data_IF_528104654188
#
_entry.id   IF_528104654188
#
_cell.length_a   1.000
_cell.length_b   1.000
_cell.length_c   1.000
_cell.angle_alpha   90.00
_cell.angle_beta   90.00
_cell.angle_gamma   90.00
#
_symmetry.space_group_name_H-M   'P 1'
#
loop_
_entity.id
_entity.type
_entity.pdbx_description
1 polymer ?
#
# COMPACT_ATOMS: atom_id res chain seq x y z
N UNK A 1 -14.17 -14.89 -1.09
CA UNK A 1 -13.76 -14.67 -2.23
C UNK A 1 -13.11 -13.35 -3.02
N UNK A 2 -12.07 -13.31 -3.38
CA UNK A 2 -10.93 -12.59 -3.73
C UNK A 2 -11.75 -11.03 -4.68
N UNK A 3 -11.81 -9.84 -4.53
CA UNK A 3 -12.09 -8.50 -4.88
C UNK A 3 -11.02 -7.94 -5.39
N UNK A 4 -11.27 -7.51 -6.66
CA UNK A 4 -10.19 -6.72 -7.54
C UNK A 4 -10.36 -5.11 -7.45
N UNK A 5 -9.72 -4.24 -7.56
CA UNK A 5 -10.03 -2.99 -6.79
C UNK A 5 -8.90 -2.37 -7.99
N UNK A 6 -9.65 -1.87 -9.09
CA UNK A 6 -8.76 -0.98 -10.18
C UNK A 6 -8.85 0.55 -10.25
N UNK A 7 -7.63 1.26 -10.70
CA UNK A 7 -8.56 3.14 -10.82
C UNK A 7 -7.79 3.07 -12.06
N UNK A 8 -8.12 4.00 -13.03
CA UNK A 8 -7.36 4.98 -13.62
C UNK A 8 -6.22 5.63 -13.58
N UNK A 9 -5.21 5.71 -13.82
CA UNK A 9 -4.04 6.72 -13.50
C UNK A 9 -4.63 8.18 -13.23
N UNK A 10 -5.51 8.60 -13.91
CA UNK A 10 -5.98 10.11 -13.64
C UNK A 10 -7.20 9.91 -12.60
N UNK A 11 -7.65 8.61 -11.68
CA UNK A 11 -8.68 8.79 -10.50
C UNK A 11 -8.05 8.69 -9.07
N UNK A 12 -6.24 8.68 -9.71
CA UNK A 12 -5.37 8.54 -8.46
C UNK A 12 -4.62 10.38 -7.75
N UNK A 13 -4.88 10.79 -7.36
CA UNK A 13 -4.74 11.79 -6.58
C UNK A 13 -3.25 12.00 -6.85
N UNK A 14 -2.86 13.33 -7.03
CA UNK A 14 -1.91 13.81 -6.94
C UNK A 14 -1.65 15.51 -6.21
N UNK A 15 -0.80 14.82 -4.89
CA UNK A 15 -0.12 15.80 -3.61
C UNK A 15 1.06 15.83 -3.84
N UNK A 16 1.26 16.76 -4.29
CA UNK A 16 2.69 17.36 -4.31
C UNK A 16 3.16 18.15 -3.21
N UNK A 17 2.59 18.41 -2.53
CA UNK A 17 3.03 18.47 -0.61
C UNK A 17 3.48 17.51 0.42
N UNK A 18 2.62 16.21 -0.13
CA UNK A 18 2.86 15.00 0.39
C UNK A 18 4.07 14.14 -0.38
N UNK A 19 4.22 14.46 -2.11
CA UNK A 19 5.36 14.51 -2.30
C UNK A 19 6.62 14.59 -1.90
N UNK A 20 6.60 15.84 -2.22
CA UNK A 20 7.89 16.81 -1.04
C UNK A 20 7.94 16.12 -0.19
N UNK A 21 7.25 15.79 0.33
CA UNK A 21 7.29 15.31 2.43
C UNK A 21 8.14 13.92 2.40
N UNK A 22 8.29 12.83 1.09
CA UNK A 22 9.14 12.44 0.83
C UNK A 22 10.27 12.41 0.59
N UNK A 23 10.36 13.69 0.24
CA UNK A 23 11.51 14.05 0.10
C UNK A 23 12.24 14.81 0.84
N UNK A 24 11.91 14.77 1.94
CA UNK A 24 12.11 15.56 3.20
C UNK A 24 11.90 16.87 3.66
N UNK A 25 10.93 17.60 2.67
CA UNK A 25 10.15 18.91 3.24
C UNK A 25 9.46 18.39 4.34
N UNK A 26 9.27 19.84 5.24
CA UNK A 26 8.08 19.61 6.12
C UNK A 26 6.87 20.24 5.53
N UNK A 27 5.97 19.89 5.82
CA UNK A 27 4.62 20.67 5.25
C UNK A 27 4.24 22.28 5.33
N UNK A 28 5.10 22.71 6.20
CA UNK A 28 4.93 24.56 6.28
C UNK A 28 6.38 25.26 5.08
N UNK A 29 7.19 24.16 4.73
CA UNK A 29 8.12 24.41 3.78
C UNK A 29 8.32 23.67 2.90
N UNK A 30 7.20 23.92 2.00
CA UNK A 30 7.49 23.64 0.22
C UNK A 30 8.67 23.67 -0.47
N UNK A 31 9.26 22.84 -1.56
CA UNK A 31 9.80 23.38 -2.40
C UNK A 31 9.19 24.82 -3.40
N UNK A 32 10.81 25.23 -3.53
CA UNK A 32 10.56 26.51 -4.50
C UNK A 32 11.68 26.23 -5.63
N UNK A 33 11.30 27.31 -6.77
CA UNK A 33 12.05 27.22 -8.10
C UNK A 33 12.06 26.18 -8.82
N UNK A 34 13.19 25.52 -9.64
CA UNK A 34 13.79 24.26 -9.84
C UNK A 34 13.10 22.93 -9.12
N UNK A 35 13.36 22.91 -8.37
CA UNK A 35 12.88 22.01 -7.34
C UNK A 35 11.46 21.65 -7.35
N UNK A 36 10.61 22.75 -7.49
CA UNK A 36 9.21 22.90 -7.33
C UNK A 36 8.68 22.18 -9.10
N UNK A 37 9.34 23.05 -9.37
CA UNK A 37 9.12 22.56 -11.55
C UNK A 37 9.56 21.33 -11.68
N UNK A 38 10.74 20.69 -11.46
CA UNK A 38 11.17 19.56 -10.89
C UNK A 38 10.03 18.31 -10.57
N UNK A 39 9.53 18.25 -8.82
CA UNK A 39 8.63 17.83 -8.42
C UNK A 39 7.29 17.78 -8.93
N UNK A 40 7.02 18.85 -9.73
CA UNK A 40 5.39 19.38 -10.73
C UNK A 40 5.68 18.31 -12.10
N UNK A 41 6.42 18.23 -12.63
CA UNK A 41 7.03 17.51 -13.72
C UNK A 41 7.04 16.22 -13.48
N UNK A 42 7.69 15.82 -12.41
CA UNK A 42 8.02 14.33 -12.23
C UNK A 42 6.45 13.28 -11.71
N UNK A 43 5.49 14.40 -10.97
CA UNK A 43 4.29 14.03 -10.72
C UNK A 43 3.51 13.35 -11.96
N UNK A 44 3.22 14.40 -13.03
CA UNK A 44 2.39 15.00 -13.90
C UNK A 44 3.12 13.36 -15.15
N UNK A 45 4.58 13.23 -14.90
CA UNK A 45 5.06 12.00 -15.85
C UNK A 45 4.69 10.85 -15.00
N UNK A 46 4.24 11.06 -14.19
CA UNK A 46 4.38 9.21 -13.72
C UNK A 46 2.92 9.33 -13.58
N UNK A 47 1.48 10.48 -13.05
CA UNK A 47 0.78 9.80 -13.40
C UNK A 47 -0.08 9.43 -14.90
N UNK A 48 0.89 9.55 -15.81
CA UNK A 48 0.44 9.23 -17.15
C UNK A 48 0.65 7.74 -17.31
N UNK A 49 1.82 7.23 -16.73
CA UNK A 49 2.44 5.69 -16.34
C UNK A 49 1.85 4.73 -15.21
N UNK A 50 0.95 5.36 -14.18
CA UNK A 50 1.07 4.54 -13.12
C UNK A 50 -0.18 3.12 -13.97
N UNK A 51 0.06 2.11 -13.16
CA UNK A 51 -0.94 1.21 -13.62
C UNK A 51 -1.53 0.49 -12.20
N UNK A 52 -2.72 1.43 -11.47
CA UNK A 52 -2.90 1.06 -10.05
C UNK A 52 -3.83 -0.06 -10.19
N UNK A 53 -3.35 -1.30 -9.70
CA UNK A 53 -3.91 -2.47 -9.23
C UNK A 53 -3.41 -2.85 -7.89
N UNK A 54 -5.30 -3.76 -7.41
CA UNK A 54 -4.97 -4.14 -5.98
C UNK A 54 -5.91 -5.48 -6.27
N UNK A 55 -5.78 -5.74 -4.99
CA UNK A 55 -6.70 -7.27 -4.88
C UNK A 55 -7.02 -7.40 -3.08
N UNK A 56 -8.00 -7.62 -2.84
CA UNK A 56 -7.98 -7.39 -1.25
C UNK A 56 -9.17 -9.17 -0.95
N UNK A 57 -9.21 -9.73 0.36
CA UNK A 57 -10.52 -10.53 0.76
C UNK A 57 -10.97 -10.47 1.88
N UNK A 58 -11.89 -10.60 2.49
CA UNK A 58 -12.31 -10.71 4.19
C UNK A 58 -12.40 -11.94 4.00
N UNK A 59 -11.97 -11.94 5.60
CA UNK A 59 -11.81 -13.67 6.00
C UNK A 59 -12.45 -13.27 7.78
N UNK A 60 -13.66 -14.05 8.31
CA UNK A 60 -13.40 -14.11 9.47
C UNK A 60 -12.27 -14.37 10.69
N UNK A 61 -12.20 -13.65 11.38
CA UNK A 61 -11.30 -13.39 12.42
C UNK A 61 -11.43 -13.89 14.10
N UNK A 62 -10.99 -14.59 14.45
CA UNK A 62 -10.60 -14.65 15.90
C UNK A 62 -9.21 -14.54 16.64
N UNK A 63 -9.10 -14.21 18.16
CA UNK A 63 -7.89 -14.04 18.56
C UNK A 63 -7.92 -15.10 19.49
N UNK A 64 -6.66 -15.86 19.70
CA UNK A 64 -6.45 -16.59 21.27
C UNK A 64 -5.43 -16.16 22.27
N UNK A 65 -4.51 -16.86 23.16
CA UNK A 65 -3.96 -16.73 23.72
C UNK A 65 -3.07 -15.97 23.50
N UNK A 66 -1.98 -15.29 24.17
CA UNK A 66 -0.60 -15.36 23.44
C UNK A 66 -0.45 -14.56 22.49
N UNK A 67 -1.27 -13.25 22.20
CA UNK A 67 -1.14 -12.66 20.81
C UNK A 67 -1.63 -13.43 19.36
N UNK A 68 -2.62 -14.06 19.77
CA UNK A 68 -2.29 -15.29 18.36
C UNK A 68 -3.37 -14.86 17.87
N UNK A 69 -3.40 -14.47 16.10
CA UNK A 69 -4.56 -14.29 15.53
C UNK A 69 -4.78 -15.50 14.76
N UNK A 70 -6.14 -16.09 14.49
CA UNK A 70 -6.26 -16.74 13.49
C UNK A 70 -7.20 -16.43 12.24
N UNK A 71 -6.99 -16.47 11.07
CA UNK A 71 -7.86 -16.43 9.47
C UNK A 71 -7.72 -16.93 8.68
N UNK A 72 -8.51 -17.55 7.91
CA UNK A 72 -8.26 -18.29 6.42
C UNK A 72 -7.27 -19.91 7.16
N UNK A 73 -7.46 -20.24 8.14
CA UNK A 73 -6.25 -21.45 8.39
C UNK A 73 -4.60 -21.43 8.76
N UNK A 74 -4.79 -19.38 8.52
CA UNK A 74 -3.35 -19.16 9.09
C UNK A 74 -3.28 -18.68 10.70
N UNK A 75 -1.89 -18.43 11.19
CA UNK A 75 -2.01 -18.14 12.23
C UNK A 75 -0.53 -17.17 12.40
N UNK A 76 -0.76 -15.71 13.01
CA UNK A 76 -0.15 -14.79 13.38
C UNK A 76 -0.04 -14.25 14.59
N UNK A 77 1.52 -14.26 15.67
CA UNK A 77 1.44 -13.66 16.87
C UNK A 77 1.96 -12.74 16.85
N UNK A 78 1.46 -11.89 16.79
CA UNK A 78 1.67 -9.96 17.47
C UNK A 78 0.98 -9.53 18.29
N UNK A 79 1.13 -8.72 19.46
CA UNK A 79 0.92 -8.14 20.07
C UNK A 79 0.72 -6.79 20.03
N UNK A 80 1.34 -6.30 18.70
CA UNK A 80 0.62 -4.57 18.04
C UNK A 80 -0.31 -5.17 17.27
N UNK A 81 -0.06 -5.78 16.30
CA UNK A 81 -1.07 -6.60 15.56
C UNK A 81 -2.80 -6.78 16.44
N UNK A 82 -2.89 -7.85 17.30
CA UNK A 82 -3.91 -8.07 18.26
C UNK A 82 -4.30 -7.24 18.94
N UNK A 83 -3.90 -5.86 19.33
CA UNK A 83 -4.26 -4.40 19.50
C UNK A 83 -4.86 -4.15 18.64
N UNK A 84 -4.30 -3.71 17.62
CA UNK A 84 -4.82 -3.16 16.48
C UNK A 84 -6.00 -3.69 15.92
N UNK A 85 -6.15 -5.25 16.02
CA UNK A 85 -7.53 -5.56 15.68
C UNK A 85 -8.59 -6.17 17.02
N UNK A 86 -8.30 -5.70 17.74
CA UNK A 86 -8.86 -5.73 19.23
C UNK A 86 -10.59 -5.19 19.29
N UNK A 87 -11.46 -6.24 19.12
CA UNK A 87 -12.76 -6.52 19.32
C UNK A 87 -13.45 -6.40 17.61
N UNK A 88 -12.69 -6.88 16.47
CA UNK A 88 -12.83 -7.10 15.25
C UNK A 88 -12.88 -8.69 15.40
N UNK A 89 -14.44 -8.62 14.28
CA UNK A 89 -14.74 -9.96 13.76
C UNK A 89 -14.58 -10.44 12.54
N UNK A 90 -13.70 -9.65 11.75
CA UNK A 90 -13.27 -10.02 10.24
C UNK A 90 -12.02 -9.45 10.76
N UNK A 91 -11.17 -9.50 8.99
CA UNK A 91 -10.26 -9.48 8.61
C UNK A 91 -10.24 -9.12 7.05
N UNK A 92 -9.67 -7.90 7.01
CA UNK A 92 -9.65 -7.43 5.31
C UNK A 92 -8.20 -7.60 5.17
N UNK A 93 -7.84 -8.26 4.20
CA UNK A 93 -6.18 -8.19 3.57
C UNK A 93 -5.89 -7.84 2.37
N UNK A 94 -5.43 -6.64 1.92
CA UNK A 94 -5.16 -6.81 0.75
C UNK A 94 -3.98 -6.45 0.28
N UNK A 95 -3.39 -6.41 -1.17
CA UNK A 95 -2.35 -6.55 -1.97
C UNK A 95 -2.72 -5.41 -2.86
N UNK A 96 -1.69 -4.04 -2.69
CA UNK A 96 -2.16 -3.22 -4.49
C UNK A 96 -0.71 -2.44 -4.62
N UNK A 97 -0.46 -2.40 -5.97
CA UNK A 97 0.55 -2.09 -6.87
C UNK A 97 0.31 -0.82 -7.27
N UNK A 98 1.50 0.48 -8.00
CA UNK A 98 1.13 1.13 -9.01
C UNK A 98 1.90 0.63 -10.22
N UNK A 99 2.30 -0.88 -10.37
CA UNK A 99 2.77 -1.39 -11.62
C UNK A 99 4.35 -1.52 -11.83
N UNK A 100 4.82 -2.00 -12.58
CA UNK A 100 6.35 -2.23 -12.99
C UNK A 100 6.71 -1.22 -13.68
N UNK A 101 5.78 -0.52 -14.78
CA UNK A 101 6.42 0.52 -15.21
C UNK A 101 7.07 1.59 -14.73
N UNK A 102 6.61 1.68 -13.04
CA UNK A 102 6.91 3.35 -12.08
C UNK A 102 8.52 2.68 -11.85
N UNK A 103 8.79 1.32 -11.32
CA UNK A 103 10.34 1.03 -11.05
C UNK A 103 11.08 1.36 -12.39
N UNK A 104 10.50 0.79 -13.41
CA UNK A 104 11.59 1.03 -14.76
C UNK A 104 11.96 2.34 -15.56
N UNK A 105 10.46 3.33 -14.83
CA UNK A 105 10.51 4.61 -15.35
C UNK A 105 11.64 5.42 -14.54
N UNK A 106 11.59 5.13 -12.92
CA UNK A 106 12.54 5.56 -12.13
C UNK A 106 14.43 4.80 -12.24
N UNK A 107 14.49 3.76 -13.01
CA UNK A 107 15.36 3.20 -12.99
C UNK A 107 16.40 4.02 -14.59
N UNK A 108 15.86 4.44 -15.32
CA UNK A 108 15.91 4.95 -16.33
C UNK A 108 16.42 6.30 -16.20
N UNK A 109 15.62 6.94 -15.18
CA UNK A 109 15.73 8.25 -14.81
C UNK A 109 17.05 8.10 -13.44
N UNK A 110 17.42 7.12 -12.80
CA UNK A 110 18.66 7.25 -12.28
C UNK A 110 19.78 7.36 -12.82
N UNK A 111 19.95 6.84 -14.33
CA UNK A 111 20.99 6.66 -15.30
C UNK A 111 21.23 8.16 -16.23
N UNK A 112 20.13 9.20 -15.80
CA UNK A 112 20.04 10.53 -16.53
C UNK A 112 20.61 11.54 -15.08
N UNK A 113 20.26 11.32 -14.15
CA UNK A 113 20.21 12.64 -12.75
C UNK A 113 19.34 11.31 -11.85
N UNK A 114 20.08 11.79 -10.83
CA UNK A 114 19.81 11.13 -9.51
C UNK A 114 19.54 12.00 -8.75
N UNK A 115 19.08 13.38 -8.91
CA UNK A 115 18.08 14.31 -8.22
C UNK A 115 16.41 14.09 -8.73
N UNK A 116 16.30 13.83 -10.48
CA UNK A 116 15.20 13.62 -10.54
C UNK A 116 14.63 11.90 -10.38
N UNK A 117 16.00 10.67 -9.97
CA UNK A 117 15.17 9.94 -9.71
C UNK A 117 15.00 9.82 -8.45
N UNK A 118 15.36 10.97 -7.45
CA UNK A 118 14.93 10.70 -5.81
C UNK A 118 13.40 11.18 -6.01
N UNK A 119 13.36 12.78 -7.07
CA UNK A 119 11.89 13.11 -6.75
C UNK A 119 10.66 12.24 -7.22
N UNK A 120 11.09 11.00 -8.51
CA UNK A 120 10.50 10.67 -8.94
C UNK A 120 10.23 9.21 -7.72
N UNK A 121 10.64 9.02 -7.16
CA UNK A 121 10.47 8.36 -5.90
C UNK A 121 10.06 8.62 -4.61
N UNK A 122 10.01 10.22 -4.35
CA UNK A 122 9.14 10.36 -3.78
C UNK A 122 7.38 10.44 -4.11
N UNK A 123 7.48 11.06 -5.32
CA UNK A 123 6.20 11.17 -6.17
C UNK A 123 5.27 9.39 -5.98
N UNK A 124 6.25 8.92 -6.36
CA UNK A 124 5.46 7.10 -6.37
C UNK A 124 5.19 6.69 -5.39
N UNK A 125 5.83 6.76 -4.07
CA UNK A 125 5.26 6.90 -2.71
C UNK A 125 4.30 7.59 -2.35
N UNK A 126 4.01 8.95 -3.02
CA UNK A 126 2.72 9.48 -2.29
C UNK A 126 1.58 8.77 -3.68
N UNK A 127 2.29 8.48 -5.02
CA UNK A 127 1.35 8.04 -5.66
C UNK A 127 0.61 6.21 -5.31
N UNK A 128 1.73 6.08 -4.60
CA UNK A 128 1.28 4.70 -4.06
C UNK A 128 0.07 4.70 -2.52
N UNK A 129 0.43 5.62 -2.14
CA UNK A 129 -0.49 5.70 -0.43
C UNK A 129 -1.41 6.56 -0.77
N UNK A 130 -1.66 7.30 -1.74
CA UNK A 130 -3.34 7.85 -2.32
C UNK A 130 -3.97 6.66 -3.32
N UNK A 131 -3.03 5.63 -3.71
CA UNK A 131 -4.25 4.36 -4.23
C UNK A 131 -4.23 3.60 -3.49
N UNK A 132 -3.58 3.45 -1.96
CA UNK A 132 -4.16 2.45 -1.07
C UNK A 132 -4.85 3.10 -0.04
N UNK A 133 -5.15 4.68 0.33
CA UNK A 133 -6.45 5.29 0.55
C UNK A 133 -7.43 5.21 0.05
N UNK A 134 -7.71 5.36 -1.56
CA UNK A 134 -8.82 5.04 -2.28
C UNK A 134 -9.48 4.13 -1.78
N UNK A 135 -8.63 2.10 -1.56
CA UNK A 135 -8.73 1.10 -1.09
C UNK A 135 -9.33 0.73 -0.02
N UNK A 136 -9.03 1.66 0.58
CA UNK A 136 -8.97 1.17 2.12
C UNK A 136 -9.94 2.33 2.80
N UNK A 137 -10.87 3.19 1.99
CA UNK A 137 -12.03 4.18 2.11
C UNK A 137 -12.62 3.04 1.10
N UNK A 138 -12.51 2.14 0.42
CA UNK A 138 -13.38 1.48 -0.47
C UNK A 138 -13.82 0.28 0.44
N UNK A 139 -12.92 -0.65 1.24
CA UNK A 139 -13.10 -1.06 2.01
C UNK A 139 -13.86 -0.81 3.12
N UNK A 140 -14.12 0.40 3.58
CA UNK A 140 -14.54 1.02 4.99
C UNK A 140 -16.12 1.25 4.46
N UNK A 141 -16.34 2.03 3.21
CA UNK A 141 -17.29 2.14 2.62
C UNK A 141 -18.50 0.59 2.79
N UNK A 142 -17.94 -0.43 2.34
CA UNK A 142 -18.41 -2.33 2.09
C UNK A 142 -19.00 -2.29 3.48
N UNK A 143 -17.86 -2.40 4.59
CA UNK A 143 -17.90 -2.43 5.89
C UNK A 143 -19.27 -1.89 6.19
N UNK A 144 -18.79 -0.07 6.50
CA UNK A 144 -20.37 0.62 6.89
C UNK A 144 -21.38 0.07 6.01
N UNK A 145 -21.69 -0.03 5.02
CA UNK A 145 -23.36 -0.43 4.21
C UNK A 145 -23.59 -1.80 4.91
N UNK A 146 -22.60 -2.76 5.61
CA UNK A 146 -23.28 -3.69 6.84
C UNK A 146 -23.33 -3.42 7.90
N UNK A 147 -23.19 -2.39 8.26
CA UNK A 147 -23.39 -1.35 9.70
C UNK A 147 -22.14 -1.75 10.83
N UNK A 148 -20.68 -1.70 9.96
CA UNK A 148 -19.52 -2.44 10.64
C UNK A 148 -18.76 -1.24 10.51
N UNK A 149 -17.54 -1.00 11.52
CA UNK A 149 -16.31 0.17 11.17
C UNK A 149 -14.93 -1.18 10.85
N UNK A 150 -13.93 -0.05 10.37
CA UNK A 150 -13.16 -0.39 10.61
C UNK A 150 -11.88 -0.11 11.61
N UNK A 151 -10.70 -0.75 11.25
CA UNK A 151 -9.66 -0.31 12.18
C UNK A 151 -8.64 0.27 10.72
N UNK A 152 -7.84 1.23 11.42
CA UNK A 152 -6.32 1.60 10.81
C UNK A 152 -5.50 0.13 10.20
N UNK A 153 -5.30 0.30 9.13
CA UNK A 153 -4.63 -0.28 8.09
C UNK A 153 -3.21 -1.21 8.99
N UNK A 154 -3.09 -1.89 9.02
CA UNK A 154 -1.40 -2.47 9.34
C UNK A 154 -0.95 -3.40 8.62
N UNK A 155 0.73 -2.84 8.20
CA UNK A 155 1.43 -3.54 7.29
C UNK A 155 2.39 -5.02 7.94
N UNK A 156 2.93 -6.01 7.66
CA UNK A 156 3.87 -6.93 7.84
C UNK A 156 5.22 -5.96 7.76
N UNK A 157 6.33 -5.88 9.09
CA UNK A 157 7.14 -5.59 8.97
C UNK A 157 7.25 -4.05 9.49
N UNK A 158 6.00 -4.21 9.96
CA UNK A 158 5.74 -2.87 11.38
C UNK A 158 5.50 -3.42 13.02
N UNK A 159 5.87 -2.56 13.55
CA UNK A 159 5.48 -3.05 14.79
C UNK A 159 6.09 -4.68 14.84
N UNK A 160 5.61 -5.53 15.72
CA UNK A 160 6.28 -6.77 16.13
C UNK A 160 5.95 -7.70 15.13
N UNK A 161 5.22 -7.59 13.87
CA UNK A 161 4.66 -8.10 12.94
C UNK A 161 5.86 -8.53 11.69
N UNK A 162 6.41 -10.21 12.22
CA UNK A 162 7.69 -10.02 11.01
C UNK A 162 7.01 -10.00 9.55
N UNK A 163 8.14 -9.27 8.63
CA UNK A 163 7.62 -9.02 7.16
C UNK A 163 7.70 -9.78 6.92
N UNK A 164 8.13 -11.52 7.39
CA UNK A 164 7.58 -13.02 6.55
C UNK A 164 6.10 -13.34 6.25
N UNK A 165 5.10 -12.31 7.10
CA UNK A 165 3.53 -12.59 7.41
C UNK A 165 3.30 -12.44 5.92
N UNK A 166 4.06 -11.25 5.06
CA UNK A 166 4.46 -10.83 3.84
C UNK A 166 3.38 -12.53 2.71
N UNK A 167 3.98 -13.76 3.29
CA UNK A 167 3.50 -14.35 2.49
C UNK A 167 2.46 -15.21 2.50
N UNK A 168 2.08 -15.15 3.83
CA UNK A 168 0.33 -15.19 3.74
C UNK A 168 -0.37 -14.59 2.77
N UNK A 169 -0.22 -13.28 2.80
CA UNK A 169 -1.07 -12.67 1.40
C UNK A 169 -1.10 -13.16 0.49
N UNK A 170 0.32 -13.30 -0.17
CA UNK A 170 0.42 -14.71 -1.31
C UNK A 170 -0.11 -15.74 -1.53
N UNK A 171 -0.05 -16.29 -0.23
CA UNK A 171 -1.17 -17.73 -0.08
C UNK A 171 -2.34 -17.44 -0.46
N UNK A 172 -3.32 -16.51 0.34
CA UNK A 172 -4.75 -16.28 -0.05
C UNK A 172 -4.87 -15.40 -1.13
N UNK A 173 -4.44 -14.26 -1.43
CA UNK A 173 -4.63 -13.79 -2.68
C UNK A 173 -4.12 -13.85 -3.58
N UNK A 174 -4.72 -13.86 -4.93
CA UNK A 174 -4.05 -13.97 -6.57
C UNK A 174 -3.29 -12.84 -6.91
N UNK A 175 -2.07 -12.50 -5.99
CA UNK A 175 -1.76 -10.94 -6.50
C UNK A 175 -0.94 -11.23 -7.84
N UNK A 176 -0.82 -12.49 -7.92
CA UNK A 176 -0.27 -12.60 -9.68
C UNK A 176 -0.98 -12.09 -10.66
N UNK A 177 -2.38 -11.45 -10.33
CA UNK A 177 -3.50 -11.06 -11.22
C UNK A 177 -3.66 -10.13 -10.85
N UNK A 178 -2.52 -9.51 -10.54
CA UNK A 178 -2.22 -7.82 -9.85
C UNK A 178 -1.13 -7.52 -10.33
N UNK A 179 0.00 -8.48 -11.22
CA UNK A 179 1.03 -8.29 -11.89
C UNK A 179 2.42 -8.74 -10.62
N UNK A 180 1.47 -8.59 -9.28
CA UNK A 180 2.39 -8.69 -7.79
C UNK A 180 3.10 -9.88 -8.04
N UNK A 181 4.64 -9.99 -7.39
CA UNK A 181 5.25 -11.17 -6.73
C UNK A 181 5.81 -10.50 -5.51
N UNK A 182 6.52 -11.87 -4.97
CA UNK A 182 7.28 -11.88 -3.65
C UNK A 182 8.48 -12.48 -4.15
N UNK A 183 9.64 -11.90 -3.88
CA UNK A 183 10.57 -12.33 -4.00
C UNK A 183 11.18 -13.65 -2.08
N UNK A 184 12.11 -14.44 -2.65
CA UNK A 184 12.34 -14.95 -1.51
C UNK A 184 13.26 -14.06 -0.71
N UNK A 185 13.65 -12.67 -1.04
CA UNK A 185 14.21 -11.52 0.09
C UNK A 185 12.90 -10.84 0.49
N UNK A 186 11.99 -11.63 0.52
CA UNK A 186 10.43 -11.19 0.74
C UNK A 186 10.32 -9.75 0.88
N UNK A 187 10.92 -9.07 -0.61
CA UNK A 187 10.81 -7.70 -1.08
C UNK A 187 9.55 -7.92 -2.48
N UNK A 188 8.41 -6.80 -2.41
CA UNK A 188 7.46 -7.31 -3.41
C UNK A 188 8.09 -6.49 -4.66
N UNK A 189 8.22 -7.38 -5.88
CA UNK A 189 7.77 -6.67 -7.30
C UNK A 189 6.67 -6.37 -7.89
N UNK A 190 6.28 -5.60 -8.34
CA UNK A 190 7.05 -4.18 -8.22
C UNK A 190 7.22 -3.66 -6.95
N UNK A 191 8.17 -2.31 -6.66
CA UNK A 191 9.30 -2.32 -5.37
C UNK A 191 7.43 -1.02 -4.92
N UNK A 192 6.52 -0.55 -5.56
CA UNK A 192 5.97 0.47 -5.54
C UNK A 192 4.49 -0.62 -5.24
N UNK A 193 4.58 -1.20 -4.27
CA UNK A 193 3.25 -1.71 -3.49
C UNK A 193 3.02 -1.95 -2.33
N UNK A 194 1.99 -2.19 -1.34
CA UNK A 194 1.73 -2.62 -0.48
C UNK A 194 0.73 -3.52 -0.10
N UNK A 195 1.04 -4.26 0.94
CA UNK A 195 0.10 -5.31 1.54
C UNK A 195 -0.28 -5.15 2.69
N UNK A 196 -1.81 -4.88 3.48
CA UNK A 196 -2.26 -4.44 4.82
C UNK A 196 -3.35 -5.04 5.25
N UNK A 197 -3.59 -5.50 6.30
CA UNK A 197 -4.72 -5.84 7.56
C UNK A 197 -5.70 -4.55 7.26
N UNK A 198 -6.79 -4.81 7.64
CA UNK A 198 -7.71 -4.11 7.82
C UNK A 198 -9.19 -5.07 9.19
N UNK A 199 -8.48 -4.54 10.15
CA UNK A 199 -10.03 -5.23 11.32
C UNK A 199 -11.04 -4.75 10.82
N UNK A 200 -11.71 -5.43 10.71
CA UNK A 200 -13.82 -5.43 10.10
C UNK A 200 -14.63 -5.42 12.25
N UNK A 201 -14.79 -4.85 12.63
CA UNK A 201 -15.59 -5.05 13.97
C UNK A 201 -17.25 -5.52 13.45
#
# INVERSE_FOLDING_TARGET
MAIFFYKKAPEIPCDEAEAARYLGYARASLPQGEVAELLHSSCAELQRIIVPQAVYAVFPLSAGQDYQLYFAGQQVQSSDLTKNLEGCSQVALFAATIGPQVDAYIRRAQAQSRAKAAVLQGAAAMFTENFVELLNAHIRQQAAAEGRRTHPRYSPGYGDVPLAVQKIFFSLLPCSRIGLTLMDTLIMAPEKSVTAFVGIE
#
